data_IF_082085713471
#
_entry.id   IF_082085713471
#
_cell.length_a   1.000
_cell.length_b   1.000
_cell.length_c   1.000
_cell.angle_alpha   90.00
_cell.angle_beta   90.00
_cell.angle_gamma   90.00
#
_symmetry.space_group_name_H-M   'P 1'
#
loop_
_entity.id
_entity.type
_entity.pdbx_description
1 polymer ?
#
# COMPACT_ATOMS: atom_id res chain seq x y z
N UNK A 1 45.59 -37.59 22.10
CA UNK A 1 45.41 -38.63 20.83
C UNK A 1 44.00 -39.24 20.20
N UNK A 2 43.26 -38.83 19.53
CA UNK A 2 42.36 -39.60 18.72
C UNK A 2 41.21 -38.56 18.14
N UNK A 3 41.07 -38.34 16.96
CA UNK A 3 40.64 -37.34 16.51
C UNK A 3 39.38 -38.34 15.99
N UNK A 4 38.30 -37.37 15.71
CA UNK A 4 37.03 -38.05 15.22
C UNK A 4 36.27 -36.90 14.28
N UNK A 5 36.60 -36.93 13.45
CA UNK A 5 36.04 -36.17 12.05
C UNK A 5 34.52 -36.54 12.08
N UNK A 6 33.49 -35.38 11.89
CA UNK A 6 31.82 -36.16 11.60
C UNK A 6 31.76 -35.19 10.32
N UNK A 7 31.04 -35.58 9.10
CA UNK A 7 30.88 -34.97 7.88
C UNK A 7 30.01 -33.81 7.89
N UNK A 8 30.46 -32.98 6.87
CA UNK A 8 29.98 -31.72 6.50
C UNK A 8 28.57 -32.42 5.59
N UNK A 9 27.49 -32.17 6.54
CA UNK A 9 26.01 -32.27 5.94
C UNK A 9 25.69 -30.91 5.20
N UNK A 10 25.93 -30.42 4.16
CA UNK A 10 25.46 -29.18 3.34
C UNK A 10 24.02 -29.61 2.97
N UNK A 11 23.42 -28.64 3.79
CA UNK A 11 21.78 -29.03 3.32
C UNK A 11 21.35 -27.77 2.94
N UNK A 12 21.33 -28.18 1.42
CA UNK A 12 20.63 -27.11 0.01
C UNK A 12 19.27 -26.70 0.65
N UNK A 13 19.24 -25.62 0.56
CA UNK A 13 18.16 -24.36 1.41
C UNK A 13 17.67 -24.06 -0.25
N UNK A 14 16.52 -25.01 -0.07
CA UNK A 14 15.09 -24.60 -1.24
C UNK A 14 13.95 -24.42 -0.54
N UNK A 15 13.88 -23.25 -0.54
CA UNK A 15 12.52 -22.32 0.05
C UNK A 15 12.74 -20.88 -0.64
N UNK A 16 11.85 -20.76 -1.82
CA UNK A 16 11.75 -19.85 -2.52
C UNK A 16 10.60 -19.43 -3.57
N UNK A 17 9.44 -20.48 -4.14
CA UNK A 17 8.86 -20.47 -4.83
C UNK A 17 7.00 -20.08 -4.13
N UNK A 18 6.76 -20.33 -3.06
CA UNK A 18 5.56 -19.77 -2.17
C UNK A 18 5.41 -18.60 -2.09
N UNK A 19 5.91 -17.21 -1.52
CA UNK A 19 6.05 -16.28 -1.31
C UNK A 19 4.93 -15.13 -2.38
N UNK A 20 5.25 -16.05 -4.18
CA UNK A 20 4.81 -14.89 -5.30
C UNK A 20 4.15 -15.33 -5.58
N UNK A 21 3.18 -16.78 -5.90
CA UNK A 21 2.01 -17.13 -5.88
C UNK A 21 0.59 -16.51 -5.00
N UNK A 22 0.82 -16.14 -3.82
CA UNK A 22 -0.13 -15.40 -2.60
C UNK A 22 -0.28 -13.69 -3.08
N UNK A 23 1.18 -12.97 -3.44
CA UNK A 23 1.09 -11.67 -3.90
C UNK A 23 0.42 -11.16 -4.98
N UNK A 24 0.69 -12.81 -6.01
CA UNK A 24 0.05 -12.01 -7.41
C UNK A 24 -1.55 -12.57 -6.89
N UNK A 25 -2.47 -13.24 -6.57
CA UNK A 25 -3.45 -13.40 -6.17
C UNK A 25 -4.15 -12.30 -5.21
N UNK A 26 -3.57 -11.72 -4.25
CA UNK A 26 -3.92 -10.69 -3.11
C UNK A 26 -4.04 -9.20 -4.28
N UNK A 27 -2.83 -9.30 -5.30
CA UNK A 27 -2.79 -8.06 -6.24
C UNK A 27 -4.01 -7.80 -7.04
N UNK A 28 -4.58 -9.27 -7.94
CA UNK A 28 -5.67 -9.61 -8.33
C UNK A 28 -7.02 -9.01 -7.92
N UNK A 29 -7.31 -9.55 -6.45
CA UNK A 29 -8.62 -9.12 -5.18
C UNK A 29 -8.20 -7.71 -5.12
N UNK A 30 -7.03 -7.05 -4.96
CA UNK A 30 -7.11 -5.59 -4.71
C UNK A 30 -7.50 -4.89 -6.08
N UNK A 31 -7.05 -5.21 -7.09
CA UNK A 31 -7.96 -4.63 -8.32
C UNK A 31 -8.93 -4.65 -8.16
N UNK A 32 -10.26 -5.43 -7.85
CA UNK A 32 -11.30 -5.68 -8.72
C UNK A 32 -12.03 -5.32 -7.27
N UNK A 33 -11.50 -4.81 -5.84
CA UNK A 33 -11.86 -4.18 -5.08
C UNK A 33 -11.45 -2.22 -5.26
N UNK A 34 -10.23 -2.14 -6.12
CA UNK A 34 -9.97 -0.98 -6.58
C UNK A 34 -11.13 -0.35 -7.15
N UNK A 35 -11.29 -0.98 -8.42
CA UNK A 35 -12.77 -0.73 -9.55
C UNK A 35 -13.45 -0.57 -8.97
N UNK A 36 -14.39 -1.49 -7.62
CA UNK A 36 -15.42 -0.78 -7.31
C UNK A 36 -15.41 0.66 -6.03
N UNK A 37 -14.33 0.29 -5.56
CA UNK A 37 -14.10 1.24 -4.42
C UNK A 37 -13.17 3.26 -5.28
N UNK A 38 -12.74 2.83 -5.88
CA UNK A 38 -11.56 3.95 -6.15
C UNK A 38 -11.58 4.40 -7.35
N UNK A 39 -11.69 3.87 -8.31
CA UNK A 39 -11.57 3.87 -9.34
C UNK A 39 -12.50 5.24 -10.10
N UNK A 40 -13.49 5.38 -9.52
CA UNK A 40 -14.71 6.63 -10.18
C UNK A 40 -13.97 7.85 -9.85
N UNK A 41 -12.89 8.18 -8.78
CA UNK A 41 -12.12 9.27 -8.98
C UNK A 41 -10.63 8.83 -9.65
N UNK A 42 -10.19 7.61 -8.93
CA UNK A 42 -8.68 7.77 -9.59
C UNK A 42 -8.10 6.87 -11.50
N UNK A 43 -9.38 6.76 -12.01
CA UNK A 43 -9.38 6.18 -12.84
C UNK A 43 -9.40 4.22 -13.10
N UNK A 44 -9.57 3.40 -13.60
CA UNK A 44 -8.97 2.26 -13.25
C UNK A 44 -8.16 1.78 -13.67
N UNK A 45 -7.46 2.21 -14.06
CA UNK A 45 -5.73 2.38 -14.34
C UNK A 45 -4.61 3.38 -13.04
N UNK A 46 -5.37 3.52 -12.37
CA UNK A 46 -5.35 4.67 -11.30
C UNK A 46 -4.14 5.83 -11.41
N UNK A 47 -4.41 6.57 -13.05
CA UNK A 47 -3.96 7.41 -13.67
C UNK A 47 -4.55 9.10 -12.87
N UNK A 48 -5.02 8.64 -11.74
CA UNK A 48 -5.68 10.15 -11.69
C UNK A 48 -6.58 10.75 -12.66
N UNK A 49 -7.14 11.98 -12.68
CA UNK A 49 -8.22 12.72 -12.84
C UNK A 49 -7.61 14.14 -12.92
N UNK A 50 -7.51 14.52 -13.19
CA UNK A 50 -6.42 15.96 -13.45
C UNK A 50 -7.53 17.49 -12.86
N UNK A 51 -7.44 17.93 -11.41
CA UNK A 51 -7.96 18.69 -10.82
C UNK A 51 -8.98 17.97 -10.02
N UNK A 52 -9.07 17.05 -9.92
CA UNK A 52 -10.70 15.55 -9.45
C UNK A 52 -9.55 15.00 -8.25
N UNK A 53 -8.83 14.02 -8.70
CA UNK A 53 -8.17 12.98 -7.91
C UNK A 53 -6.39 12.54 -8.26
N UNK A 54 -5.36 12.60 -7.17
CA UNK A 54 -4.09 12.46 -7.82
C UNK A 54 -3.56 11.16 -8.49
N UNK A 55 -2.78 11.37 -9.29
CA UNK A 55 -2.49 9.65 -9.96
C UNK A 55 -1.90 8.89 -8.87
N UNK A 56 -2.27 7.57 -8.95
CA UNK A 56 -1.33 6.56 -7.56
C UNK A 56 -0.60 5.86 -8.87
N UNK A 57 -1.17 5.52 -9.32
CA UNK A 57 0.29 4.78 -10.68
C UNK A 57 1.52 5.52 -10.72
N UNK A 58 2.20 5.01 -10.80
CA UNK A 58 4.03 5.88 -10.77
C UNK A 58 4.25 6.73 -9.93
N UNK A 59 3.52 7.05 -8.86
CA UNK A 59 3.34 8.38 -8.00
C UNK A 59 3.53 7.60 -6.36
N UNK A 60 3.19 6.57 -5.94
CA UNK A 60 3.09 5.79 -4.46
C UNK A 60 4.24 4.98 -4.03
N UNK A 61 5.67 4.62 -5.17
CA UNK A 61 6.51 4.14 -5.48
C UNK A 61 7.10 4.12 -3.95
N UNK A 62 7.72 5.39 -3.33
CA UNK A 62 8.22 5.90 -2.55
C UNK A 62 7.42 5.37 -1.33
N UNK A 63 6.12 5.61 -1.14
CA UNK A 63 5.10 5.71 0.14
C UNK A 63 5.23 4.35 0.39
N UNK A 64 4.91 3.73 -0.64
CA UNK A 64 4.61 2.04 -0.66
C UNK A 64 5.96 1.53 -0.31
N UNK A 65 7.20 2.03 -0.29
CA UNK A 65 8.95 1.36 0.38
C UNK A 65 9.21 1.53 1.44
N UNK A 66 8.86 2.61 1.89
CA UNK A 66 9.00 3.44 3.37
C UNK A 66 8.06 3.12 4.76
N UNK A 67 8.58 2.92 5.76
CA UNK A 67 7.18 2.69 6.78
C UNK A 67 6.68 3.83 7.63
N UNK A 68 6.98 5.13 7.50
CA UNK A 68 5.97 6.30 7.42
C UNK A 68 5.46 6.23 5.89
N UNK A 69 5.60 6.08 4.92
CA UNK A 69 4.53 5.77 4.06
C UNK A 69 3.97 4.78 3.73
N UNK A 70 3.61 4.01 4.36
CA UNK A 70 2.68 2.63 4.33
C UNK A 70 1.69 3.05 5.55
N UNK A 71 2.17 3.65 6.80
CA UNK A 71 1.72 4.18 7.72
C UNK A 71 0.87 5.41 7.30
N UNK A 72 1.57 6.28 6.67
CA UNK A 72 0.26 7.28 6.06
C UNK A 72 -0.66 6.68 4.67
N UNK A 73 -0.10 5.70 3.87
CA UNK A 73 -1.44 4.90 3.19
C UNK A 73 -2.31 4.34 3.76
N UNK A 74 -2.03 3.61 5.20
CA UNK A 74 -3.07 3.20 6.31
C UNK A 74 -4.10 3.90 6.51
N UNK A 75 -3.47 5.20 7.06
CA UNK A 75 -4.48 6.27 7.27
C UNK A 75 -5.09 7.10 6.28
N UNK A 76 -4.70 7.13 5.03
CA UNK A 76 -5.72 7.69 4.12
C UNK A 76 -7.15 6.34 3.87
N UNK A 77 -6.66 5.51 3.64
CA UNK A 77 -7.65 4.29 3.95
C UNK A 77 -8.76 4.09 4.57
N UNK A 78 -8.13 4.23 5.75
CA UNK A 78 -8.45 4.11 7.09
C UNK A 78 -9.84 5.54 7.20
N UNK A 79 -9.25 6.59 7.55
CA UNK A 79 -9.62 7.67 7.54
C UNK A 79 -10.24 8.67 6.79
N UNK A 80 -9.77 8.57 5.19
CA UNK A 80 -9.83 9.14 4.45
C UNK A 80 -8.86 10.64 4.48
N UNK A 81 -8.92 11.86 3.54
CA UNK A 81 -7.93 12.68 3.23
C UNK A 81 -8.77 14.02 3.04
N UNK A 82 -8.31 15.18 3.26
CA UNK A 82 -8.53 16.28 2.93
C UNK A 82 -7.78 17.67 3.26
N UNK A 83 -7.97 18.42 1.58
CA UNK A 83 -7.48 19.96 2.05
C UNK A 83 -5.89 19.62 0.50
N UNK A 84 -5.32 20.64 0.68
CA UNK A 84 -4.43 21.27 -0.28
C UNK A 84 -3.22 20.10 -0.49
N UNK A 85 -3.49 19.21 -1.36
CA UNK A 85 -1.72 18.50 -2.04
C UNK A 85 -1.08 18.82 -2.87
N UNK A 86 0.14 18.73 -3.21
CA UNK A 86 0.96 18.24 -4.29
C UNK A 86 1.13 17.02 -4.85
N UNK A 87 1.22 16.43 -6.39
CA UNK A 87 0.73 15.33 -6.76
C UNK A 87 1.28 15.09 -8.39
N UNK A 88 2.64 14.67 -8.42
CA UNK A 88 3.51 14.44 -9.67
C UNK A 88 3.53 16.28 -10.44
N UNK A 89 3.38 16.95 -9.79
CA UNK A 89 3.68 18.81 -10.49
C UNK A 89 2.27 19.31 -10.43
N UNK A 90 1.23 18.88 -9.75
CA UNK A 90 -0.41 19.24 -10.18
C UNK A 90 -1.35 19.57 -9.26
N UNK A 91 -1.36 20.55 -8.56
CA UNK A 91 -2.71 20.75 -7.30
C UNK A 91 -3.77 19.84 -7.10
N UNK A 92 -4.06 19.21 -6.45
CA UNK A 92 -5.40 19.09 -5.85
C UNK A 92 -5.97 19.79 -4.17
N UNK A 93 -7.46 20.09 -4.52
CA UNK A 93 -7.36 20.20 -3.08
C UNK A 93 -9.15 19.77 -2.56
N UNK A 94 -9.36 18.38 -2.62
CA UNK A 94 -10.39 18.01 -2.44
C UNK A 94 -11.02 17.33 -1.03
N UNK A 95 -11.85 16.35 -1.14
CA UNK A 95 -11.68 15.56 -0.14
C UNK A 95 -11.83 13.85 -0.61
N UNK A 96 -10.83 12.87 0.31
CA UNK A 96 -11.20 11.37 -0.15
C UNK A 96 -11.73 10.83 0.73
N UNK A 97 -13.08 10.06 0.57
CA UNK A 97 -13.33 9.37 1.98
C UNK A 97 -12.88 8.93 2.57
N UNK A 98 -13.50 8.19 3.45
CA UNK A 98 -12.86 7.14 4.18
C UNK A 98 -13.36 5.99 3.94
N UNK A 99 -12.20 4.90 3.93
CA UNK A 99 -12.83 3.39 3.80
C UNK A 99 -12.83 2.31 4.82
N UNK A 100 -12.88 2.58 5.94
CA UNK A 100 -12.30 2.29 6.76
C UNK A 100 -13.87 1.09 7.53
N UNK A 101 -14.94 1.14 6.91
CA UNK A 101 -15.71 -0.08 6.88
C UNK A 101 -14.98 -1.07 6.50
N UNK A 102 -14.38 -1.36 5.38
CA UNK A 102 -13.71 -2.30 4.63
C UNK A 102 -12.68 -3.26 5.80
N UNK A 103 -12.57 -4.58 5.74
CA UNK A 103 -11.56 -5.10 6.30
C UNK A 103 -10.09 -4.78 6.02
N UNK A 104 -9.32 -4.96 6.80
CA UNK A 104 -7.74 -4.83 6.41
C UNK A 104 -7.44 -5.58 5.61
N UNK A 105 -7.69 -6.91 5.57
CA UNK A 105 -7.45 -7.60 4.33
C UNK A 105 -7.23 -6.92 2.96
N UNK A 106 -8.63 -6.62 2.87
CA UNK A 106 -9.44 -5.97 1.17
C UNK A 106 -8.39 -4.68 1.11
N UNK A 107 -8.29 -4.05 2.21
CA UNK A 107 -7.30 -2.60 2.15
C UNK A 107 -5.86 -2.81 1.79
N UNK A 108 -4.98 -4.05 2.60
CA UNK A 108 -3.95 -4.31 2.10
C UNK A 108 -4.11 -4.85 0.56
N UNK A 109 -4.86 -5.67 0.04
CA UNK A 109 -5.02 -6.33 -1.46
C UNK A 109 -5.33 -4.67 -1.89
N UNK A 110 -5.86 -4.06 -1.46
CA UNK A 110 -5.38 -2.59 -2.58
C UNK A 110 -4.35 -2.39 -3.16
N UNK A 111 -3.58 -2.11 -1.39
CA UNK A 111 -2.41 -1.26 -1.72
C UNK A 111 -1.46 -2.30 -2.27
N UNK A 112 -1.40 -3.61 -2.21
CA UNK A 112 -0.59 -4.10 -3.09
C UNK A 112 -0.84 -4.11 -4.68
N UNK A 113 -1.98 -4.21 -5.14
CA UNK A 113 -2.23 -4.01 -6.64
C UNK A 113 -1.80 -2.84 -7.19
N UNK A 114 -1.78 -1.91 -5.89
CA UNK A 114 -1.19 -0.45 -6.28
C UNK A 114 -0.15 -0.24 -6.01
N UNK A 115 1.14 -1.36 -5.22
CA UNK A 115 1.76 -1.54 -5.73
C UNK A 115 2.53 -1.99 -6.88
N UNK A 116 1.90 -2.84 -7.60
CA UNK A 116 2.22 -3.28 -9.09
C UNK A 116 2.02 -2.54 -10.04
N UNK A 117 1.11 -1.41 -9.97
CA UNK A 117 1.03 -0.25 -10.67
C UNK A 117 2.26 0.82 -10.49
N UNK A 118 3.04 0.55 -9.30
CA UNK A 118 3.71 1.20 -8.81
C UNK A 118 5.22 0.41 -9.10
N UNK A 119 5.42 -0.64 -10.23
CA UNK A 119 6.74 -1.13 -10.20
C UNK A 119 7.00 -2.27 -9.00
N UNK A 120 6.10 -2.32 -7.82
CA UNK A 120 6.51 -3.27 -6.66
C UNK A 120 6.04 -4.13 -6.79
N UNK A 121 6.38 -5.57 -7.19
CA UNK A 121 5.80 -6.78 -7.34
C UNK A 121 5.52 -7.70 -5.75
N UNK A 122 6.18 -7.15 -4.90
CA UNK A 122 6.25 -7.55 -3.86
C UNK A 122 5.86 -6.62 -2.23
N UNK A 123 5.57 -5.17 -2.29
CA UNK A 123 5.57 -4.44 -1.79
C UNK A 123 4.06 -4.69 -1.24
N UNK A 124 3.96 -5.05 0.10
CA UNK A 124 2.89 -5.27 0.78
C UNK A 124 2.26 -4.49 2.11
N UNK A 125 1.73 -3.90 2.06
CA UNK A 125 1.56 -2.69 2.74
C UNK A 125 0.39 -3.79 4.15
N UNK A 126 1.19 -4.09 5.17
CA UNK A 126 0.28 -5.49 5.97
C UNK A 126 -0.40 -4.96 6.95
N UNK A 127 -1.61 -5.96 7.04
CA UNK A 127 -3.23 -5.32 7.98
C UNK A 127 -2.42 -4.73 8.91
N UNK A 128 -1.47 -5.28 9.85
CA UNK A 128 -1.00 -4.28 11.12
C UNK A 128 -1.13 -2.83 10.71
N UNK A 129 -0.59 -2.39 9.72
CA UNK A 129 -0.66 -0.74 9.53
C UNK A 129 -1.88 0.00 9.25
N UNK A 130 -3.13 -0.81 9.29
CA UNK A 130 -4.50 -0.86 9.00
C UNK A 130 -4.84 -0.97 10.43
N UNK A 131 -4.79 -1.96 11.08
CA UNK A 131 -4.97 -2.27 13.01
C UNK A 131 -4.50 -1.07 13.45
N UNK A 132 -3.82 -0.98 13.30
CA UNK A 132 -2.88 0.32 13.90
C UNK A 132 -3.69 2.01 13.47
N UNK A 133 -4.03 1.97 12.40
CA UNK A 133 -4.44 3.24 11.65
C UNK A 133 -6.10 3.26 12.37
N UNK A 134 -6.65 1.97 12.74
CA UNK A 134 -7.84 2.21 13.40
C UNK A 134 -7.80 2.45 14.60
N UNK A 135 -7.06 2.29 15.35
CA UNK A 135 -6.82 2.52 17.43
C UNK A 135 -6.69 4.08 17.03
N UNK A 136 -6.10 4.84 16.39
CA UNK A 136 -5.91 6.21 16.00
C UNK A 136 -7.00 6.48 15.56
N UNK A 137 -7.87 7.76 16.17
CA UNK A 137 -8.82 8.87 15.86
C UNK A 137 -7.99 10.03 14.84
N UNK A 138 -7.79 9.47 13.56
CA UNK A 138 -7.42 11.12 13.17
C UNK A 138 -8.39 11.59 12.16
N UNK A 139 -8.54 12.71 12.01
CA UNK A 139 -8.88 13.67 11.28
C UNK A 139 -8.57 13.77 9.65
N UNK A 140 -9.31 14.13 8.42
CA UNK A 140 -8.55 13.95 7.24
C UNK A 140 -7.79 15.01 7.06
N UNK A 141 -7.98 15.96 7.80
CA UNK A 141 -6.77 17.09 7.77
C UNK A 141 -5.71 17.11 8.42
N UNK A 142 -5.91 15.88 9.59
CA UNK A 142 -4.50 15.35 10.67
C UNK A 142 -4.06 14.44 9.67
N UNK A 143 -4.62 13.21 8.71
CA UNK A 143 -3.98 12.30 7.64
C UNK A 143 -3.07 13.26 6.32
N UNK A 144 -3.53 14.20 5.98
CA UNK A 144 -3.05 15.06 5.00
C UNK A 144 -1.78 15.47 5.59
N UNK A 145 -1.53 16.04 6.99
CA UNK A 145 -0.40 16.30 7.47
C UNK A 145 0.94 15.35 7.77
N UNK A 146 0.55 13.63 7.75
CA UNK A 146 1.38 12.32 7.48
C UNK A 146 2.14 12.57 5.99
N UNK A 147 1.62 13.52 5.46
CA UNK A 147 2.34 13.41 4.03
C UNK A 147 3.56 13.76 3.48
N UNK A 148 3.51 14.66 4.46
CA UNK A 148 5.31 15.24 4.48
C UNK A 148 6.18 14.60 4.46
N UNK A 149 5.97 13.79 5.76
CA UNK A 149 6.88 12.76 6.49
C UNK A 149 7.33 11.37 5.57
N UNK A 150 6.03 11.25 4.96
CA UNK A 150 5.93 10.26 4.23
C UNK A 150 6.79 10.39 2.47
N UNK A 151 7.17 11.42 2.32
CA UNK A 151 8.01 11.48 1.25
C UNK A 151 9.51 11.76 1.25
#
# INVERSE_FOLDING_TARGET
MKSRLYPLCAAFALAGAAATAGAADLAAQGKDVFAANCAACHNNDASGIPGVAPPLANALRQRLGSPAGQTYLANVLVHGMAGPIESQGQSFNGVMPAFGTLPDETLAAVLAWLGTQNGLATATVGTDAFAQARTARKTPGAVRKLRDAAN
#
